data_IF_737550131351
#
_entry.id   IF_737550131351
#
_cell.length_a   1.000
_cell.length_b   1.000
_cell.length_c   1.000
_cell.angle_alpha   90.00
_cell.angle_beta   90.00
_cell.angle_gamma   90.00
#
_symmetry.space_group_name_H-M   'P 1'
#
loop_
_entity.id
_entity.type
_entity.pdbx_description
1 polymer ?
#
# COMPACT_ATOMS: atom_id res chain seq x y z
N UNK A 1 2.62 0.49 9.19
CA UNK A 1 2.65 1.74 8.34
C UNK A 1 4.33 2.14 8.19
N UNK A 2 4.68 1.69 7.03
CA UNK A 2 6.27 2.37 6.52
C UNK A 2 6.55 3.00 5.58
N UNK A 3 7.62 3.84 5.87
CA UNK A 3 7.73 4.85 4.86
C UNK A 3 8.33 4.29 3.05
N UNK A 4 8.92 2.85 3.21
CA UNK A 4 8.55 2.01 1.98
C UNK A 4 7.39 1.70 1.78
N UNK A 5 6.61 1.47 2.12
CA UNK A 5 5.16 1.21 1.82
C UNK A 5 4.39 1.64 0.94
N UNK A 6 4.48 2.83 1.39
CA UNK A 6 4.36 4.72 0.78
C UNK A 6 5.06 4.87 -0.33
N UNK A 7 6.56 4.45 -0.44
CA UNK A 7 6.88 5.04 -1.75
C UNK A 7 6.36 3.72 -2.80
N UNK A 8 6.08 2.09 -2.21
CA UNK A 8 5.81 1.52 -3.31
C UNK A 8 4.57 1.94 -3.99
N UNK A 9 3.61 2.23 -2.96
CA UNK A 9 2.58 2.64 -3.49
C UNK A 9 2.31 4.25 -4.17
N UNK A 10 3.48 5.18 -4.19
CA UNK A 10 3.61 6.10 -4.71
C UNK A 10 4.15 5.74 -6.12
N UNK A 11 5.11 4.31 -6.29
CA UNK A 11 6.14 4.57 -7.18
C UNK A 11 4.70 3.11 -8.53
N UNK A 12 3.96 2.38 -7.73
CA UNK A 12 3.04 1.72 -8.58
C UNK A 12 1.60 2.54 -9.19
N UNK A 13 1.35 3.78 -8.32
CA UNK A 13 0.63 5.03 -8.48
C UNK A 13 1.01 5.84 -10.12
N UNK A 14 2.27 6.13 -9.97
CA UNK A 14 3.20 6.82 -11.28
C UNK A 14 3.27 5.55 -12.13
N UNK A 15 3.59 4.74 -12.19
CA UNK A 15 3.68 3.53 -13.60
C UNK A 15 2.56 2.82 -13.80
N UNK A 16 1.27 3.43 -13.08
CA UNK A 16 -0.20 2.66 -13.29
C UNK A 16 -0.01 1.21 -13.50
N UNK A 17 0.64 0.62 -12.49
CA UNK A 17 0.65 -1.01 -12.61
C UNK A 17 1.79 -1.67 -11.87
N UNK A 18 1.53 -2.90 -10.94
CA UNK A 18 2.38 -3.46 -10.30
C UNK A 18 3.82 -4.32 -10.63
N UNK A 19 3.27 -4.72 -12.05
CA UNK A 19 4.48 -5.51 -12.92
C UNK A 19 5.51 -4.72 -12.99
N UNK A 20 5.35 -3.16 -13.82
CA UNK A 20 6.04 -2.27 -13.43
C UNK A 20 6.86 -1.42 -13.02
N UNK A 21 5.90 -1.47 -11.53
CA UNK A 21 6.97 -0.66 -10.34
C UNK A 21 7.78 -2.08 -9.47
N UNK A 22 7.36 -3.38 -9.70
CA UNK A 22 8.18 -4.25 -9.40
C UNK A 22 9.72 -4.76 -10.31
N UNK A 23 9.45 -4.51 -11.61
CA UNK A 23 10.69 -4.35 -12.54
C UNK A 23 11.92 -3.06 -12.00
N UNK A 24 11.27 -1.89 -11.76
CA UNK A 24 11.76 -0.63 -11.69
C UNK A 24 12.32 -0.83 -10.08
N UNK A 25 11.99 -1.93 -8.60
CA UNK A 25 12.62 -1.96 -7.59
C UNK A 25 13.24 -2.86 -7.64
N UNK A 26 13.24 -3.69 -8.08
CA UNK A 26 14.42 -5.19 -8.69
C UNK A 26 13.50 -6.38 -7.60
N UNK A 27 12.74 -6.62 -7.41
CA UNK A 27 11.87 -7.22 -6.51
C UNK A 27 10.55 -8.28 -7.45
N UNK A 28 9.95 -9.05 -6.68
CA UNK A 28 8.82 -9.36 -7.22
C UNK A 28 7.70 -8.75 -7.22
N UNK A 29 6.53 -9.02 -8.32
CA UNK A 29 5.52 -8.59 -8.26
C UNK A 29 4.69 -8.62 -6.75
N UNK A 30 4.77 -9.83 -6.27
CA UNK A 30 4.17 -10.34 -5.55
C UNK A 30 4.33 -9.79 -4.03
N UNK A 31 5.81 -9.33 -4.03
CA UNK A 31 6.22 -8.19 -2.97
C UNK A 31 5.88 -6.95 -2.83
N UNK A 32 5.81 -6.38 -4.16
CA UNK A 32 5.07 -5.16 -4.33
C UNK A 32 3.46 -5.40 -3.71
N UNK A 33 2.53 -6.14 -4.02
CA UNK A 33 1.58 -6.19 -4.16
C UNK A 33 1.09 -6.88 -2.52
N UNK A 34 2.31 -7.04 -1.60
CA UNK A 34 1.86 -7.76 -0.43
C UNK A 34 2.04 -6.16 0.32
N UNK A 35 3.15 -5.19 0.24
CA UNK A 35 3.56 -3.92 0.64
C UNK A 35 2.03 -3.17 0.69
N UNK A 36 1.47 -3.00 -0.95
CA UNK A 36 0.38 -2.21 -1.09
C UNK A 36 -1.10 -2.64 -0.33
N UNK A 37 -1.18 -4.02 0.05
CA UNK A 37 -1.96 -4.67 0.94
C UNK A 37 -2.00 -3.94 2.16
N UNK A 38 -0.99 -4.44 2.85
CA UNK A 38 -0.55 -4.09 4.31
C UNK A 38 -0.72 -2.38 4.53
N UNK A 39 -0.45 -2.13 3.51
CA UNK A 39 -0.91 -0.39 3.77
C UNK A 39 -2.00 0.20 4.07
N UNK A 40 -2.71 -0.72 3.00
CA UNK A 40 -4.09 -0.76 2.65
C UNK A 40 -4.75 -0.85 4.38
N UNK A 41 -4.70 -2.21 4.49
CA UNK A 41 -5.32 -2.83 5.52
C UNK A 41 -5.02 -1.82 6.93
N UNK A 42 -3.64 -1.54 7.40
CA UNK A 42 -3.32 -0.64 8.02
C UNK A 42 -4.22 0.78 8.07
N UNK A 43 -3.92 1.82 6.62
CA UNK A 43 -5.18 2.43 6.74
C UNK A 43 -6.64 2.39 7.17
N UNK A 44 -6.74 1.56 6.57
CA UNK A 44 -8.52 0.85 6.61
C UNK A 44 -8.36 0.54 8.50
N UNK A 45 -7.75 0.17 8.88
CA UNK A 45 -7.82 -0.03 10.98
C UNK A 45 -7.94 0.96 11.31
N UNK A 46 -7.16 1.90 10.90
CA UNK A 46 -6.34 3.51 11.68
C UNK A 46 -8.33 4.18 10.87
N UNK A 47 -8.61 4.83 10.00
CA UNK A 47 -9.43 5.36 9.88
C UNK A 47 -10.85 4.24 10.41
N UNK A 48 -11.08 3.61 10.78
CA UNK A 48 -12.19 2.44 11.41
C UNK A 48 -11.83 2.67 12.80
N UNK A 49 -11.07 2.69 13.53
CA UNK A 49 -10.82 2.28 14.71
C UNK A 49 -10.11 3.56 15.66
N UNK A 50 -9.40 4.83 14.57
CA UNK A 50 -8.70 5.97 15.52
C UNK A 50 -9.92 7.11 15.33
N UNK A 51 -11.05 7.23 14.76
CA UNK A 51 -11.83 8.30 14.74
C UNK A 51 -13.35 8.15 14.60
N UNK A 52 -13.42 8.14 15.72
CA UNK A 52 -14.85 7.62 16.80
C UNK A 52 -15.81 6.39 16.01
N UNK A 53 -16.11 5.69 17.02
CA UNK A 53 -17.32 4.77 17.06
C UNK A 53 -18.51 5.66 16.20
N UNK A 54 -19.24 5.23 15.34
CA UNK A 54 -20.69 5.38 14.80
C UNK A 54 -20.25 5.73 13.36
N UNK A 55 -20.69 4.42 12.84
CA UNK A 55 -21.09 3.90 11.80
C UNK A 55 -22.42 2.89 12.14
N UNK A 56 -23.54 3.57 12.55
CA UNK A 56 -24.99 2.68 12.37
C UNK A 56 -24.89 1.94 11.28
#
# INVERSE_FOLDING_TARGET
MTLTQLEIFALVAEMQGFTAAAARLGISQSGVSHAVRELERELAWNCCNGGRAGWS
#
